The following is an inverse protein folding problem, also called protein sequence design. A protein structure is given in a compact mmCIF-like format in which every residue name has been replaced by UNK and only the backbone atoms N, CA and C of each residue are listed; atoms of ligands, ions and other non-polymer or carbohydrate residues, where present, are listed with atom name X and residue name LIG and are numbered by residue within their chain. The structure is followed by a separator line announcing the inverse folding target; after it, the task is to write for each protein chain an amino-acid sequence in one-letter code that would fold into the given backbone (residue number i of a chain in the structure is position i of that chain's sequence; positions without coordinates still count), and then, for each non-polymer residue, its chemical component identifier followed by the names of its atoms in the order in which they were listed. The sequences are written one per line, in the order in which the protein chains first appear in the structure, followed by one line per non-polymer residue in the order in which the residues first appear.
data_IF_457667638183
#
_entry.id   IF_457667638183
#
_cell.length_a   1.000
_cell.length_b   1.000
_cell.length_c   1.000
_cell.angle_alpha   90.00
_cell.angle_beta   90.00
_cell.angle_gamma   90.00
#
_symmetry.space_group_name_H-M   'P 1'
#
loop_
_entity.id
_entity.type
_entity.pdbx_description
1 polymer ?
#
# COMPACT_ATOMS: atom_id res chain seq x y z
N UNK A 1 -29.87 -37.89 25.43
CA UNK A 1 -29.10 -38.11 24.42
C UNK A 1 -28.94 -37.28 23.13
N UNK A 2 -28.62 -35.59 22.77
CA UNK A 2 -29.38 -34.92 21.70
C UNK A 2 -28.09 -34.99 20.83
N UNK A 3 -28.37 -35.45 19.85
CA UNK A 3 -27.47 -35.34 18.46
C UNK A 3 -27.58 -34.27 18.22
N UNK A 4 -25.82 -33.49 18.56
CA UNK A 4 -25.73 -32.28 17.76
C UNK A 4 -25.48 -32.87 16.35
N UNK A 5 -26.72 -32.26 15.51
CA UNK A 5 -26.66 -33.11 14.42
C UNK A 5 -26.32 -31.24 13.58
N UNK A 6 -25.11 -31.10 12.87
CA UNK A 6 -24.75 -30.68 12.08
C UNK A 6 -24.71 -29.00 12.20
N UNK A 7 -23.07 -28.53 12.48
CA UNK A 7 -22.45 -27.38 11.53
C UNK A 7 -22.92 -27.60 10.09
N UNK A 8 -22.90 -28.12 9.47
CA UNK A 8 -23.19 -28.51 8.11
C UNK A 8 -24.30 -27.84 7.60
N UNK A 9 -25.19 -27.45 8.31
CA UNK A 9 -26.65 -26.56 7.52
C UNK A 9 -26.93 -24.84 7.29
N UNK A 10 -25.72 -24.58 7.86
CA UNK A 10 -25.78 -22.74 7.30
C UNK A 10 -25.93 -22.64 5.80
N UNK A 11 -26.91 -21.83 5.49
CA UNK A 11 -26.77 -21.52 4.26
C UNK A 11 -24.96 -20.91 3.66
N UNK A 12 -25.23 -20.55 2.28
CA UNK A 12 -23.54 -20.81 1.64
C UNK A 12 -23.35 -19.05 1.54
N UNK A 13 -23.64 -18.15 1.74
CA UNK A 13 -23.58 -16.85 1.96
C UNK A 13 -23.40 -16.61 3.33
N UNK A 14 -23.62 -17.53 4.96
CA UNK A 14 -23.68 -17.40 5.72
C UNK A 14 -21.79 -17.81 5.96
N UNK A 15 -22.17 -19.21 5.29
CA UNK A 15 -20.51 -19.66 5.35
C UNK A 15 -19.56 -18.75 4.89
N UNK A 16 -20.26 -17.99 3.25
CA UNK A 16 -18.68 -17.02 2.55
C UNK A 16 -18.36 -15.84 3.77
N UNK A 17 -19.58 -15.62 4.57
CA UNK A 17 -19.40 -14.37 5.43
C UNK A 17 -18.16 -14.97 6.98
N UNK A 18 -18.57 -15.99 7.30
CA UNK A 18 -17.78 -16.81 7.89
C UNK A 18 -16.81 -17.35 7.67
N UNK A 19 -15.81 -17.72 6.50
CA UNK A 19 -14.83 -17.94 6.04
C UNK A 19 -13.95 -16.92 5.98
N UNK A 20 -14.90 -15.85 5.23
CA UNK A 20 -14.35 -14.59 4.75
C UNK A 20 -13.45 -13.74 5.99
N UNK A 21 -14.54 -13.90 6.83
CA UNK A 21 -14.07 -13.07 7.91
C UNK A 21 -12.99 -13.76 8.99
N UNK A 22 -13.15 -14.97 8.65
CA UNK A 22 -11.80 -15.98 9.56
C UNK A 22 -10.66 -15.56 9.00
N UNK A 23 -10.54 -15.90 7.23
CA UNK A 23 -9.32 -15.23 6.12
C UNK A 23 -9.26 -13.75 6.80
N UNK A 24 -9.99 -13.13 6.75
CA UNK A 24 -9.87 -11.43 7.17
C UNK A 24 -9.01 -11.48 8.80
N UNK A 25 -8.68 -12.06 9.10
CA UNK A 25 -8.29 -12.27 10.62
C UNK A 25 -6.96 -12.92 10.74
N UNK A 26 -6.91 -14.27 9.92
CA UNK A 26 -5.57 -14.73 10.17
C UNK A 26 -5.79 -16.15 8.90
N UNK A 27 -4.51 -16.14 8.09
CA UNK A 27 -4.26 -17.52 7.43
C UNK A 27 -4.14 -19.08 7.94
N UNK A 28 -3.90 -18.74 8.86
CA UNK A 28 -3.83 -19.83 9.62
C UNK A 28 -5.46 -20.24 10.39
N UNK A 29 -6.04 -19.37 10.88
CA UNK A 29 -7.56 -19.70 11.33
C UNK A 29 -8.06 -20.03 10.16
N UNK A 30 -7.88 -19.70 9.01
CA UNK A 30 -8.63 -19.79 7.46
C UNK A 30 -8.00 -21.62 7.29
N UNK A 31 -7.44 -21.65 7.01
CA UNK A 31 -6.57 -23.22 7.55
C UNK A 31 -6.99 -24.18 8.15
N UNK A 32 -6.91 -23.73 9.31
CA UNK A 32 -7.63 -25.05 10.60
C UNK A 32 -9.24 -24.77 10.39
N UNK A 33 -10.30 -23.47 9.94
CA UNK A 33 -11.61 -23.77 9.52
C UNK A 33 -11.81 -25.12 8.07
N UNK A 34 -10.91 -24.66 7.41
CA UNK A 34 -11.47 -25.21 6.17
C UNK A 34 -10.74 -26.79 6.10
N UNK A 35 -9.98 -27.46 7.58
CA UNK A 35 -9.77 -28.39 8.02
C UNK A 35 -11.17 -28.85 8.59
N UNK A 36 -11.66 -28.27 9.33
CA UNK A 36 -12.87 -28.61 10.31
C UNK A 36 -14.19 -29.28 9.45
N UNK A 37 -14.43 -28.74 8.17
CA UNK A 37 -15.47 -29.51 7.41
C UNK A 37 -15.63 -29.00 6.19
N UNK A 38 -16.17 -29.57 5.00
CA UNK A 38 -16.15 -29.67 3.77
C UNK A 38 -17.13 -28.15 3.19
N UNK A 39 -17.97 -28.19 3.53
CA UNK A 39 -18.53 -26.92 3.74
C UNK A 39 -17.46 -25.91 3.42
N UNK A 40 -17.03 -25.50 4.38
CA UNK A 40 -16.23 -24.60 5.06
C UNK A 40 -15.33 -24.68 4.22
N UNK A 41 -14.21 -25.64 3.38
CA UNK A 41 -13.23 -25.86 2.65
C UNK A 41 -13.73 -25.46 1.47
N UNK A 42 -15.16 -25.95 1.17
CA UNK A 42 -15.28 -25.17 -0.43
C UNK A 42 -15.31 -24.19 -0.86
N UNK A 43 -16.37 -22.83 -0.01
CA UNK A 43 -16.41 -21.93 0.33
C UNK A 43 -14.84 -20.98 0.38
N UNK A 44 -14.11 -21.83 1.38
CA UNK A 44 -12.63 -21.30 1.63
C UNK A 44 -11.71 -21.36 0.09
N UNK A 45 -12.43 -22.04 -0.98
CA UNK A 45 -11.58 -21.93 -2.32
C UNK A 45 -12.29 -20.91 -3.12
N UNK A 46 -12.89 -20.18 -2.52
CA UNK A 46 -13.57 -19.12 -3.31
C UNK A 46 -12.61 -17.83 -3.74
N UNK A 47 -12.79 -17.11 -4.70
CA UNK A 47 -12.27 -15.69 -4.91
C UNK A 47 -12.16 -14.61 -3.85
N UNK A 48 -13.36 -14.65 -3.41
CA UNK A 48 -13.83 -14.01 -2.15
C UNK A 48 -12.81 -14.07 -0.98
N UNK A 49 -12.92 -15.43 -0.96
CA UNK A 49 -11.76 -15.37 0.27
C UNK A 49 -10.60 -15.15 0.67
N UNK A 50 -10.30 -15.68 -0.57
CA UNK A 50 -8.64 -15.21 -1.29
C UNK A 50 -8.44 -13.62 -1.15
N UNK A 51 -9.43 -12.72 -1.46
CA UNK A 51 -9.31 -11.32 -1.30
C UNK A 51 -9.39 -10.67 -0.51
N UNK A 52 -10.17 -11.38 0.82
CA UNK A 52 -9.95 -11.06 2.21
C UNK A 52 -9.20 -10.93 2.90
N UNK A 53 -7.94 -12.29 2.69
CA UNK A 53 -7.36 -12.94 3.64
C UNK A 53 -6.08 -11.79 4.21
N UNK A 54 -6.14 -11.88 5.40
CA UNK A 54 -5.11 -11.21 5.98
C UNK A 54 -3.72 -11.63 6.11
N UNK A 55 -2.90 -10.93 4.94
CA UNK A 55 -1.77 -11.26 5.12
C UNK A 55 -0.51 -10.37 5.37
N UNK A 56 0.11 -10.53 6.77
CA UNK A 56 1.01 -9.74 6.93
C UNK A 56 2.24 -9.68 6.06
N UNK A 57 3.15 -8.89 6.30
CA UNK A 57 4.07 -8.09 4.87
C UNK A 57 5.41 -9.02 5.23
N UNK A 58 5.87 -9.09 6.51
CA UNK A 58 6.54 -9.64 6.80
C UNK A 58 6.48 -11.68 6.23
N UNK A 59 4.99 -12.07 6.14
CA UNK A 59 4.70 -13.43 5.71
C UNK A 59 4.47 -13.33 3.98
N UNK A 60 3.78 -12.20 3.34
CA UNK A 60 3.77 -12.15 1.88
C UNK A 60 5.43 -12.45 1.73
N UNK A 61 6.45 -11.54 2.34
CA UNK A 61 7.96 -11.21 1.45
C UNK A 61 8.34 -12.86 2.09
N UNK A 62 8.46 -13.28 2.88
CA UNK A 62 9.08 -14.29 3.10
C UNK A 62 8.78 -15.67 2.38
N UNK A 63 7.02 -15.94 2.56
CA UNK A 63 6.81 -16.83 1.40
C UNK A 63 6.93 -16.20 0.08
N UNK A 64 7.43 -15.51 -0.61
CA UNK A 64 7.42 -14.98 -2.09
C UNK A 64 9.16 -15.57 -2.53
N UNK A 65 10.02 -15.46 -1.10
CA UNK A 65 11.62 -15.37 -1.19
C UNK A 65 12.10 -17.01 -0.90
N UNK A 66 11.41 -17.83 0.05
CA UNK A 66 11.81 -18.83 0.63
C UNK A 66 10.97 -20.48 -0.61
N UNK A 67 11.90 -20.99 -0.97
CA UNK A 67 11.85 -22.56 -2.18
C UNK A 67 10.77 -23.28 -0.92
N UNK A 68 10.83 -23.21 0.39
CA UNK A 68 10.41 -24.34 1.27
C UNK A 68 9.04 -24.07 1.49
N UNK A 69 8.44 -22.80 0.84
CA UNK A 69 7.20 -22.86 1.16
C UNK A 69 6.21 -22.73 0.02
N UNK A 70 6.18 -23.48 -0.37
CA UNK A 70 5.29 -23.90 -1.89
C UNK A 70 3.56 -23.65 -1.61
N UNK A 71 3.21 -24.36 -0.55
CA UNK A 71 1.68 -24.23 -0.23
C UNK A 71 1.31 -22.25 -0.45
N UNK A 72 2.17 -21.58 0.21
CA UNK A 72 2.19 -20.45 0.75
C UNK A 72 2.21 -19.49 -0.67
N UNK A 73 3.27 -19.81 -1.26
CA UNK A 73 3.28 -19.54 -2.90
C UNK A 73 2.20 -19.77 -3.21
N UNK A 74 1.98 -21.07 -3.43
CA UNK A 74 0.20 -20.64 -4.27
C UNK A 74 -0.70 -20.16 -3.50
N UNK A 75 -0.82 -19.65 -2.03
CA UNK A 75 -1.70 -19.17 -1.78
C UNK A 75 -1.47 -17.73 -2.38
N UNK A 76 -0.10 -17.50 -1.93
CA UNK A 76 -0.34 -15.87 -3.13
C UNK A 76 -0.59 -16.11 -4.32
N UNK A 77 0.00 -16.99 -5.00
CA UNK A 77 -0.88 -17.04 -6.18
C UNK A 77 -2.34 -17.06 -6.38
N UNK A 78 -2.92 -17.79 -5.70
CA UNK A 78 -4.14 -17.31 -6.05
C UNK A 78 -4.90 -16.18 -5.66
N UNK A 79 -4.17 -15.54 -4.67
CA UNK A 79 -4.40 -14.03 -3.58
C UNK A 79 -4.83 -12.93 -5.32
N UNK A 80 -3.78 -13.12 -5.82
CA UNK A 80 -3.04 -12.39 -7.05
C UNK A 80 -4.16 -12.41 -7.97
N UNK A 81 -4.54 -13.97 -8.55
CA UNK A 81 -5.41 -14.41 -9.51
C UNK A 81 -6.71 -13.71 -8.88
N UNK A 82 -6.87 -13.67 -7.44
CA UNK A 82 -8.32 -13.60 -7.17
C UNK A 82 -8.16 -11.78 -6.74
N UNK A 83 -7.62 -10.98 -7.29
CA UNK A 83 -7.14 -9.67 -7.12
C UNK A 83 -7.08 -8.76 -5.71
N UNK A 84 -6.87 -9.16 -4.90
CA UNK A 84 -6.35 -8.98 -3.03
C UNK A 84 -5.35 -8.09 -3.33
N UNK A 85 -5.95 -7.01 -3.32
CA UNK A 85 -5.26 -5.45 -3.54
C UNK A 85 -4.13 -5.48 -2.46
N UNK A 86 -4.38 -5.32 -1.22
CA UNK A 86 -2.33 -5.42 -0.37
C UNK A 86 -1.34 -6.06 -1.10
N UNK A 87 -2.10 -7.14 -1.58
CA UNK A 87 -1.02 -8.47 -1.89
C UNK A 87 -0.18 -7.76 -3.48
N UNK A 88 -1.54 -7.46 -4.73
CA UNK A 88 -1.05 -6.62 -5.64
C UNK A 88 -0.14 -5.32 -5.28
N UNK A 89 -0.60 -4.31 -5.09
CA UNK A 89 0.10 -3.25 -4.20
C UNK A 89 1.69 -3.82 -3.82
N UNK A 90 1.54 -4.87 -2.65
CA UNK A 90 3.23 -4.59 -2.29
C UNK A 90 4.07 -5.47 -3.57
N UNK A 91 3.25 -6.33 -4.59
CA UNK A 91 4.09 -6.58 -5.51
C UNK A 91 4.49 -5.73 -6.56
N UNK A 92 3.83 -4.38 -6.77
CA UNK A 92 3.27 -3.28 -7.69
C UNK A 92 4.79 -2.68 -6.71
N UNK A 93 4.95 -2.00 -5.55
CA UNK A 93 5.42 -1.45 -5.08
C UNK A 93 7.32 -2.15 -4.56
N UNK A 94 7.16 -3.62 -5.01
CA UNK A 94 8.47 -4.24 -5.44
C UNK A 94 9.13 -4.30 -6.29
N UNK A 95 8.11 -4.01 -7.70
CA UNK A 95 8.46 -4.33 -8.62
C UNK A 95 9.25 -2.68 -9.21
N UNK A 96 8.43 -1.46 -8.72
CA UNK A 96 8.65 -0.37 -9.13
C UNK A 96 10.17 0.04 -8.49
N UNK A 97 10.12 -0.44 -6.58
CA UNK A 97 11.59 0.53 -6.02
C UNK A 97 12.19 -0.44 -5.46
N UNK A 98 12.43 -2.06 -5.54
CA UNK A 98 13.31 -3.03 -4.65
C UNK A 98 13.56 -4.27 -6.03
N UNK A 99 14.07 -3.23 -7.22
CA UNK A 99 14.78 -4.44 -7.84
C UNK A 99 14.10 -5.02 -9.15
N UNK A 100 12.09 -4.95 -8.92
CA UNK A 100 11.79 -5.75 -10.09
C UNK A 100 11.29 -5.16 -11.32
N UNK A 101 10.52 -5.34 -11.78
CA UNK A 101 10.23 -4.97 -13.50
C UNK A 101 9.29 -3.86 -12.94
N UNK A 102 9.56 -2.43 -13.41
CA UNK A 102 9.12 -1.52 -13.50
C UNK A 102 7.73 -1.39 -14.64
N UNK A 103 7.68 -2.06 -15.70
CA UNK A 103 6.64 -2.24 -16.23
C UNK A 103 5.89 -3.02 -15.79
N UNK A 104 5.74 -4.14 -15.76
CA UNK A 104 5.06 -5.06 -14.68
C UNK A 104 4.31 -4.14 -13.36
N UNK A 105 5.48 -3.61 -12.31
CA UNK A 105 4.63 -2.65 -11.30
C UNK A 105 3.93 -1.85 -11.62
N UNK A 106 4.07 -0.99 -12.64
CA UNK A 106 3.15 0.10 -13.18
C UNK A 106 1.63 -0.51 -13.61
N UNK A 107 1.68 -1.21 -14.50
CA UNK A 107 0.30 -2.03 -14.88
C UNK A 107 0.12 -2.58 -13.86
N UNK A 108 0.47 -3.19 -12.72
CA UNK A 108 0.07 -3.56 -11.32
C UNK A 108 -0.61 -2.73 -10.29
N UNK A 109 0.26 -1.58 -10.33
CA UNK A 109 -0.45 -0.43 -9.74
C UNK A 109 -1.06 0.60 -10.15
N UNK A 110 -2.13 0.21 -11.88
CA UNK A 110 -3.06 0.87 -12.56
C UNK A 110 -4.01 0.55 -12.05
N UNK A 111 -4.06 -1.27 -12.29
CA UNK A 111 -4.85 -2.06 -11.57
C UNK A 111 -5.23 -1.85 -10.20
N UNK A 112 -4.77 -1.50 -9.32
CA UNK A 112 -5.01 -1.39 -8.17
C UNK A 112 -5.77 0.23 -7.76
N UNK A 113 -5.09 1.23 -8.02
CA UNK A 113 -5.29 1.96 -8.38
C UNK A 113 -6.82 2.26 -8.85
N UNK A 114 -7.80 1.28 -9.93
CA UNK A 114 -8.81 1.70 -10.85
C UNK A 114 -9.73 0.55 -9.58
N UNK A 115 -9.27 0.50 -8.68
CA UNK A 115 -10.00 -0.20 -7.59
C UNK A 115 -9.86 0.52 -6.34
N UNK A 116 -9.50 1.98 -6.38
CA UNK A 116 -9.89 2.90 -5.24
C UNK A 116 -8.87 2.56 -3.80
N UNK A 117 -7.34 1.71 -4.06
CA UNK A 117 -6.36 1.53 -3.10
C UNK A 117 -6.19 3.04 -2.94
N UNK A 118 -5.93 3.60 -1.67
CA UNK A 118 -5.90 5.14 -1.61
C UNK A 118 -3.97 5.15 -1.77
N UNK A 119 -3.16 3.82 -0.94
CA UNK A 119 -1.46 3.76 -1.12
C UNK A 119 -0.95 3.69 -2.03
N UNK A 120 -1.83 3.02 -3.34
CA UNK A 120 -1.59 3.01 -4.48
C UNK A 120 -1.69 4.20 -5.28
N UNK A 121 -2.90 4.84 -4.92
CA UNK A 121 -3.08 6.25 -5.58
C UNK A 121 -1.87 7.43 -5.18
N UNK A 122 -1.68 7.17 -3.64
CA UNK A 122 -0.22 7.85 -3.34
C UNK A 122 0.89 7.63 -4.07
N UNK A 123 1.25 6.66 -3.79
CA UNK A 123 2.54 5.88 -5.04
C UNK A 123 2.35 6.81 -6.25
N UNK A 124 1.05 6.13 -6.99
CA UNK A 124 0.80 6.69 -8.56
C UNK A 124 1.29 8.12 -8.52
N UNK A 125 0.73 8.97 -6.94
CA UNK A 125 0.93 10.33 -7.26
C UNK A 125 2.27 10.81 -7.25
N UNK A 126 3.58 10.36 -5.93
CA UNK A 126 4.86 10.67 -6.23
C UNK A 126 5.30 10.12 -7.84
N UNK A 127 4.99 9.22 -8.07
CA UNK A 127 5.44 8.55 -9.28
C UNK A 127 5.15 9.91 -10.06
N UNK A 128 4.16 10.45 -10.79
CA UNK A 128 3.32 11.30 -11.42
C UNK A 128 4.27 12.98 -10.94
N UNK A 129 4.78 13.38 -9.78
CA UNK A 129 5.41 14.34 -8.99
C UNK A 129 7.13 14.16 -9.92
N UNK A 130 7.44 12.98 -9.60
CA UNK A 130 8.78 12.85 -9.87
C UNK A 130 9.21 12.84 -11.31
N UNK A 131 7.90 13.01 -12.22
CA UNK A 131 7.87 13.15 -13.88
C UNK A 131 8.29 14.58 -14.35
N UNK A 132 9.11 15.22 -14.66
CA UNK A 132 9.57 16.62 -15.80
C UNK A 132 8.71 16.80 -16.68
N UNK A 133 7.12 16.87 -16.26
CA UNK A 133 6.33 17.82 -16.98
C UNK A 133 5.17 18.02 -16.70
N UNK A 134 4.48 19.17 -16.96
CA UNK A 134 3.43 19.49 -16.54
C UNK A 134 2.43 19.00 -16.59
N UNK A 135 1.82 18.57 -17.56
CA UNK A 135 0.38 17.38 -17.28
C UNK A 135 0.63 16.84 -15.96
N UNK A 136 2.09 15.25 -16.37
CA UNK A 136 2.25 14.67 -14.97
C UNK A 136 1.78 15.19 -13.62
N UNK A 137 2.18 15.90 -13.54
CA UNK A 137 2.48 16.83 -11.84
C UNK A 137 0.72 17.39 -12.17
N UNK A 138 0.30 18.14 -12.72
CA UNK A 138 -0.79 18.51 -12.65
C UNK A 138 -1.75 16.98 -12.09
N UNK A 139 -1.70 15.96 -13.12
CA UNK A 139 -2.42 15.12 -12.37
C UNK A 139 -2.31 14.52 -10.77
N UNK A 140 -0.77 14.83 -10.87
CA UNK A 140 -0.64 14.11 -9.19
C UNK A 140 -1.48 15.34 -8.39
N UNK A 141 -1.34 16.25 -8.68
CA UNK A 141 -1.98 17.08 -7.85
C UNK A 141 -3.39 17.59 -7.48
N UNK A 142 -3.84 16.60 -8.78
CA UNK A 142 -5.38 16.33 -8.36
C UNK A 142 -5.51 15.01 -7.79
N UNK A 143 -4.19 13.88 -7.72
CA UNK A 143 -4.60 12.73 -6.94
C UNK A 143 -4.01 13.17 -5.27
N UNK A 144 -3.59 14.15 -4.90
CA UNK A 144 -2.93 14.59 -3.83
C UNK A 144 -4.22 15.45 -2.88
N UNK A 145 -4.82 16.02 -3.42
CA UNK A 145 -6.15 16.86 -3.60
C UNK A 145 -7.22 15.69 -3.13
N UNK A 146 -7.54 14.69 -3.67
CA UNK A 146 -8.51 13.52 -3.24
C UNK A 146 -8.16 12.99 -1.79
N UNK A 147 -6.65 12.75 -1.92
CA UNK A 147 -5.99 11.94 -0.90
C UNK A 147 -6.10 13.09 0.49
N UNK A 148 -5.72 14.05 0.35
CA UNK A 148 -5.88 14.97 1.77
C UNK A 148 -7.51 15.72 2.15
N UNK A 149 -8.35 15.40 0.96
CA UNK A 149 -10.05 15.49 1.13
C UNK A 149 -10.69 14.30 2.06
N UNK A 150 -9.84 13.15 1.64
CA UNK A 150 -9.99 11.35 2.44
C UNK A 150 -9.22 11.48 3.71
N UNK A 151 -8.30 12.63 3.80
CA UNK A 151 -7.05 12.22 5.46
C UNK A 151 -6.59 11.48 5.34
N UNK A 152 -6.01 11.13 4.09
CA UNK A 152 -5.33 9.47 3.95
C UNK A 152 -4.05 9.24 3.82
N UNK A 153 -3.30 10.34 3.81
CA UNK A 153 -2.21 10.30 3.61
C UNK A 153 -0.91 9.60 4.50
N UNK A 154 -1.40 10.15 5.76
CA UNK A 154 -0.59 9.29 7.12
C UNK A 154 -0.95 7.59 6.62
N UNK A 155 -1.79 7.14 6.37
CA UNK A 155 -2.11 5.77 6.34
C UNK A 155 -1.78 5.46 5.27
N UNK A 156 -1.81 6.41 4.35
CA UNK A 156 -0.95 5.73 2.42
C UNK A 156 0.82 5.31 3.21
N UNK A 157 1.17 6.58 3.53
CA UNK A 157 2.78 6.51 3.98
C UNK A 157 3.03 5.59 4.97
N UNK A 158 2.50 4.96 6.15
CA UNK A 158 2.71 4.05 6.57
C UNK A 158 2.51 2.87 5.73
N UNK A 159 1.48 2.58 5.11
CA UNK A 159 1.37 1.02 3.88
C UNK A 159 2.34 1.04 3.22
N UNK A 160 2.78 2.22 2.23
CA UNK A 160 3.90 1.98 1.57
C UNK A 160 5.04 1.59 2.38
N UNK A 161 5.68 2.56 3.77
CA UNK A 161 6.60 2.27 4.49
C UNK A 161 7.15 1.24 4.35
N UNK A 162 6.09 0.33 5.37
CA UNK A 162 5.51 -0.95 5.49
C UNK A 162 6.50 -1.95 4.47
N UNK A 163 6.18 -1.50 3.32
CA UNK A 163 7.02 -2.23 2.10
C UNK A 163 8.41 -2.44 1.67
N UNK A 164 8.38 -1.12 2.35
CA UNK A 164 10.34 -1.00 1.96
C UNK A 164 10.63 -0.96 3.36
N UNK A 165 10.23 -0.99 4.57
CA UNK A 165 11.21 -1.34 5.43
C UNK A 165 11.60 -2.06 5.76
N UNK A 166 11.18 -3.64 5.53
CA UNK A 166 11.27 -4.82 5.32
C UNK A 166 12.23 -5.54 4.80
N UNK A 167 12.93 -4.32 3.62
CA UNK A 167 13.97 -5.32 2.75
C UNK A 167 14.72 -4.49 2.57
N UNK A 168 16.27 -5.40 2.38
CA UNK A 168 17.44 -5.08 2.20
C UNK A 168 18.02 -3.73 1.27
N UNK A 169 18.28 -2.48 2.14
CA UNK A 169 18.71 -1.63 1.14
C UNK A 169 18.90 -1.53 0.20
N UNK A 170 20.51 -2.17 -0.27
CA UNK A 170 20.60 -2.28 -1.70
C UNK A 170 19.80 -2.51 -2.71
N UNK A 171 18.64 -3.15 -2.42
CA UNK A 171 17.61 -3.18 -3.26
C UNK A 171 16.75 -2.02 -3.75
N UNK A 172 16.67 -0.65 -2.80
CA UNK A 172 16.26 -0.15 -2.86
C UNK A 172 16.05 1.10 -4.25
N UNK A 173 15.25 1.40 -5.28
CA UNK A 173 16.00 2.07 -6.47
C UNK A 173 15.04 3.40 -5.32
N UNK A 174 15.61 4.47 -4.91
CA UNK A 174 15.47 5.56 -4.11
C UNK A 174 15.27 6.40 -5.40
N UNK A 175 14.31 6.96 -5.59
CA UNK A 175 14.11 8.09 -6.13
C UNK A 175 15.04 9.71 -6.07
N UNK A 176 15.75 10.00 -7.31
CA UNK A 176 16.06 11.09 -7.03
C UNK A 176 15.74 12.03 -7.10
N UNK A 177 15.39 13.46 -6.65
CA UNK A 177 15.14 14.61 -6.49
C UNK A 177 16.13 15.92 -6.83
N UNK A 178 15.23 16.62 -8.35
CA UNK A 178 16.14 17.50 -8.80
C UNK A 178 15.83 18.88 -8.53
N UNK A 179 16.40 19.87 -9.03
CA UNK A 179 15.79 21.32 -9.00
C UNK A 179 14.15 20.90 -10.18
N UNK A 180 14.36 20.36 -10.52
CA UNK A 180 13.41 19.91 -11.98
C UNK A 180 12.21 19.23 -11.14
N UNK A 181 11.80 18.60 -9.93
CA UNK A 181 10.67 18.52 -9.51
C UNK A 181 10.15 18.95 -8.74
N UNK A 182 10.79 20.26 -9.15
CA UNK A 182 9.92 21.47 -8.04
C UNK A 182 9.03 22.02 -8.80
N UNK A 183 7.47 21.85 -7.87
CA UNK A 183 6.13 22.08 -8.50
C UNK A 183 5.64 22.94 -7.79
N UNK A 184 6.02 24.07 -7.18
CA UNK A 184 5.89 25.33 -6.97
C UNK A 184 6.43 26.35 -7.57
N UNK A 185 6.43 27.00 -8.46
CA UNK A 185 7.11 27.69 -10.01
C UNK A 185 6.68 29.62 -9.00
N UNK A 186 5.69 29.57 -8.69
CA UNK A 186 5.48 31.19 -8.16
C UNK A 186 6.52 31.70 -7.43
N UNK A 187 7.39 32.71 -7.95
CA UNK A 187 7.60 33.73 -7.08
C UNK A 187 7.77 34.49 -5.80
N UNK A 188 5.95 34.54 -5.75
CA UNK A 188 5.25 35.30 -4.62
C UNK A 188 4.77 34.14 -3.68
N UNK A 189 5.32 33.04 -3.80
CA UNK A 189 4.40 32.16 -2.69
C UNK A 189 5.82 32.25 -1.65
N UNK A 190 5.07 32.80 -0.60
CA UNK A 190 5.81 32.89 0.65
C UNK A 190 6.93 31.50 1.25
N UNK A 191 6.43 30.39 0.39
CA UNK A 191 7.16 28.84 1.24
C UNK A 191 7.56 28.13 -0.01
N UNK A 192 7.69 28.74 -1.19
CA UNK A 192 9.19 28.38 -2.03
C UNK A 192 9.89 28.52 -1.62
N UNK A 193 10.49 27.36 -2.33
CA UNK A 193 12.20 26.67 -1.83
C UNK A 193 12.49 26.24 -0.27
N UNK A 194 11.77 26.45 0.52
CA UNK A 194 11.82 26.35 2.10
C UNK A 194 11.31 25.13 2.54
N UNK A 195 10.77 23.96 1.70
CA UNK A 195 10.41 22.97 2.10
C UNK A 195 11.32 21.62 2.67
N UNK A 196 12.68 22.11 2.44
CA UNK A 196 13.64 21.03 2.96
C UNK A 196 14.41 21.76 4.08
N UNK A 197 14.31 22.88 4.44
CA UNK A 197 14.50 23.52 5.45
C UNK A 197 12.76 23.44 6.85
N UNK A 198 12.05 23.38 5.99
CA UNK A 198 10.86 23.11 6.99
C UNK A 198 10.99 21.32 7.78
N UNK A 199 11.49 20.62 6.63
CA UNK A 199 11.22 19.48 6.74
C UNK A 199 12.42 18.92 7.61
N UNK A 200 13.57 19.56 7.69
CA UNK A 200 14.43 19.20 8.63
C UNK A 200 14.30 19.40 9.57
N UNK A 201 13.53 20.87 10.17
CA UNK A 201 13.28 21.38 11.27
C UNK A 201 12.33 20.69 12.13
N UNK A 202 11.10 19.97 11.19
CA UNK A 202 10.24 19.48 12.05
C UNK A 202 11.15 17.73 12.21
N UNK A 203 11.78 17.52 11.76
CA UNK A 203 12.65 16.37 11.82
C UNK A 203 13.10 16.54 13.17
N UNK A 204 14.38 17.50 13.19
CA UNK A 204 15.01 17.85 14.62
C UNK A 204 14.33 18.01 15.84
N UNK A 205 13.24 18.85 15.80
CA UNK A 205 12.83 19.15 16.94
C UNK A 205 11.38 18.48 17.80
N UNK A 206 11.51 16.98 16.95
CA UNK A 206 10.23 16.51 17.95
C UNK A 206 10.48 15.48 17.52
N UNK A 207 11.30 14.64 16.72
CA UNK A 207 11.47 13.66 16.45
C UNK A 207 10.34 12.44 15.98
N UNK A 208 10.31 12.77 14.37
CA UNK A 208 9.62 12.46 13.57
C UNK A 208 9.20 10.84 13.36
N UNK A 209 8.30 11.09 14.10
CA UNK A 209 7.55 9.63 13.85
C UNK A 209 6.27 9.68 12.35
N UNK A 210 6.40 8.62 11.77
CA UNK A 210 5.55 8.66 10.56
C UNK A 210 3.80 8.38 11.01
N UNK A 211 3.74 8.21 12.15
CA UNK A 211 2.60 8.47 12.71
C UNK A 211 2.15 9.69 13.59
N UNK A 212 2.90 10.94 13.55
CA UNK A 212 2.55 11.81 13.88
C UNK A 212 1.90 12.92 12.54
N UNK A 213 0.54 12.63 12.35
CA UNK A 213 -0.35 12.59 10.98
C UNK A 213 0.13 13.61 10.11
N UNK A 214 -1.03 14.64 9.30
CA UNK A 214 -0.85 15.05 8.40
C UNK A 214 -0.71 16.98 8.58
N UNK A 215 -0.34 16.99 10.54
CA UNK A 215 0.46 18.25 10.48
C UNK A 215 1.49 18.33 10.40
N UNK A 216 2.63 17.97 9.15
CA UNK A 216 3.98 18.41 9.09
C UNK A 216 3.85 19.85 8.21
N UNK A 217 2.52 19.12 6.79
CA UNK A 217 2.48 19.90 5.99
C UNK A 217 0.75 20.89 5.92
N UNK A 218 0.24 20.89 7.14
CA UNK A 218 -1.12 21.45 7.22
C UNK A 218 -1.21 22.75 7.41
N UNK A 219 0.34 23.32 7.86
CA UNK A 219 0.52 25.00 8.16
C UNK A 219 0.64 25.82 6.63
N UNK A 220 0.91 24.61 5.34
CA UNK A 220 1.60 25.14 4.19
C UNK A 220 0.23 25.65 3.53
N UNK A 221 -0.03 26.64 2.79
CA UNK A 221 -1.46 27.00 2.10
C UNK A 221 -1.37 26.67 0.95
N UNK A 222 -0.15 26.50 0.05
CA UNK A 222 0.18 26.63 -1.26
C UNK A 222 0.15 25.08 -1.69
N UNK A 223 -0.71 24.15 -2.44
CA UNK A 223 -1.07 23.08 -2.64
C UNK A 223 0.25 22.58 -3.23
N UNK A 224 0.57 23.36 -4.53
CA UNK A 224 2.12 22.92 -5.13
C UNK A 224 3.29 23.17 -3.72
N UNK A 225 3.44 23.51 -2.88
CA UNK A 225 4.82 23.43 -1.47
C UNK A 225 4.26 22.27 -0.80
N UNK A 226 2.85 22.10 -0.48
CA UNK A 226 2.44 21.16 0.22
C UNK A 226 3.13 19.94 -0.59
N UNK A 227 3.13 20.02 -2.24
CA UNK A 227 3.74 18.75 -2.83
C UNK A 227 5.43 17.92 -2.68
N UNK A 228 5.75 19.28 -2.97
CA UNK A 228 7.34 19.53 -2.67
C UNK A 228 7.53 18.98 -1.41
N UNK A 229 7.19 19.38 -0.30
CA UNK A 229 7.02 18.86 0.99
C UNK A 229 6.64 17.18 0.86
N UNK A 230 5.87 16.86 0.48
CA UNK A 230 5.76 15.17 0.34
C UNK A 230 6.00 14.38 -0.60
N UNK A 231 6.66 14.79 -1.59
CA UNK A 231 8.10 14.41 -2.34
C UNK A 231 9.21 14.15 -1.76
N UNK A 232 9.29 15.59 -0.99
CA UNK A 232 10.91 15.25 0.49
C UNK A 232 10.82 13.68 1.22
N UNK A 233 9.46 14.10 1.82
CA UNK A 233 9.08 13.14 2.94
C UNK A 233 9.23 11.67 2.03
N UNK A 234 8.63 11.28 1.01
CA UNK A 234 8.24 10.20 0.12
C UNK A 234 9.94 9.26 0.01
N UNK A 235 11.13 10.40 -0.43
CA UNK A 235 12.50 10.35 -0.90
C UNK A 235 12.60 9.67 0.44
N UNK A 236 12.42 10.00 1.93
CA UNK A 236 13.02 9.38 3.20
C UNK A 236 12.26 8.28 3.47
N UNK A 237 11.28 8.08 2.54
CA UNK A 237 10.18 6.68 3.24
C UNK A 237 11.45 5.18 2.67
N UNK A 238 12.16 5.78 2.07
CA UNK A 238 13.77 4.76 2.08
C UNK A 238 14.83 4.50 2.89
N UNK A 239 14.52 5.63 3.79
CA UNK A 239 15.58 5.71 4.89
C UNK A 239 15.27 4.52 6.06
#
# INVERSE_FOLDING_TARGET
MEHLTGSANLPHDVWTLIVGRTAAQSVRDLCSLRMSCTAARNVGEEDFVYRCASIPVSDQRWWSLSPMHQPARNFLARCRQSRHLKVLFRSAVSDLFLGGCRFAGMETMHVVTAHGHSAAQYTVFMMLMLRDNFESKNKGLETLRGLEAASALTICKLEFRGVIQGTWTHLHRVPMLNAENLVCSSHACPSRGNMGAIYRHQRCGRGWHVNDGDGGAAHISCVHCRADYELILFVHLFD
#
